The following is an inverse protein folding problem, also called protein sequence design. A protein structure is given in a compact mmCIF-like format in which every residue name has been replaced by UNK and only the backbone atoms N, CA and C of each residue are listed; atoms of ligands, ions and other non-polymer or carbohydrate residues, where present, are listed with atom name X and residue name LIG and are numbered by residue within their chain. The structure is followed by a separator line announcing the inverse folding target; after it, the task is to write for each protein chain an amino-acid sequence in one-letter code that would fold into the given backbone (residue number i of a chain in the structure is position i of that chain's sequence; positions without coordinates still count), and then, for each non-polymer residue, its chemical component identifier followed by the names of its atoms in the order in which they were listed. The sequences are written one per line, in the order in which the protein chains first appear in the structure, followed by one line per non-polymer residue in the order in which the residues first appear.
data_IF_286141952820
#
_entry.id   IF_286141952820
#
_cell.length_a   1.000
_cell.length_b   1.000
_cell.length_c   1.000
_cell.angle_alpha   90.00
_cell.angle_beta   90.00
_cell.angle_gamma   90.00
#
_symmetry.space_group_name_H-M   'P 1'
#
loop_
_entity.id
_entity.type
_entity.pdbx_description
1 polymer ?
#
# COMPACT_ATOMS: atom_id res chain seq x y z
N UNK A 1 31.98 -27.74 -27.84
CA UNK A 1 32.49 -29.16 -26.95
C UNK A 1 31.79 -28.92 -25.33
N UNK A 2 31.32 -30.01 -24.83
CA UNK A 2 30.55 -29.58 -23.52
C UNK A 2 31.35 -29.97 -22.80
N UNK A 3 31.52 -28.73 -21.56
CA UNK A 3 32.21 -29.38 -20.34
C UNK A 3 31.50 -29.83 -19.64
N UNK A 4 32.43 -31.48 -19.22
CA UNK A 4 32.67 -32.52 -18.45
C UNK A 4 32.74 -32.08 -16.95
N UNK A 5 32.05 -31.40 -16.52
CA UNK A 5 31.92 -31.03 -14.73
C UNK A 5 30.99 -31.79 -14.22
N UNK A 6 31.17 -33.33 -14.11
CA UNK A 6 30.81 -33.98 -13.01
C UNK A 6 31.17 -34.02 -12.02
N UNK A 7 30.46 -33.07 -10.85
CA UNK A 7 30.79 -32.68 -9.38
C UNK A 7 30.68 -34.13 -8.05
N UNK A 8 29.63 -35.31 -8.94
CA UNK A 8 28.67 -35.91 -8.13
C UNK A 8 28.44 -37.35 -9.12
N UNK A 9 29.44 -38.26 -9.57
CA UNK A 9 28.36 -39.35 -9.74
C UNK A 9 27.37 -39.91 -8.82
N UNK A 10 25.96 -39.79 -10.35
CA UNK A 10 24.69 -40.41 -9.67
C UNK A 10 23.70 -38.94 -8.88
N UNK A 11 24.24 -37.84 -9.22
CA UNK A 11 23.33 -36.68 -9.06
C UNK A 11 22.48 -36.45 -10.46
N UNK A 12 21.22 -36.48 -10.00
CA UNK A 12 20.01 -36.38 -11.11
C UNK A 12 20.50 -35.11 -11.84
N UNK A 13 20.73 -35.33 -13.26
CA UNK A 13 20.80 -34.37 -14.55
C UNK A 13 19.39 -33.50 -14.35
N UNK A 14 18.19 -34.01 -13.98
CA UNK A 14 17.60 -33.39 -13.54
C UNK A 14 16.80 -32.46 -12.23
N UNK A 15 17.52 -31.51 -12.48
CA UNK A 15 18.01 -30.09 -11.23
C UNK A 15 16.24 -29.76 -11.74
N UNK A 16 15.34 -30.18 -10.83
CA UNK A 16 13.80 -29.49 -11.15
C UNK A 16 14.53 -28.08 -10.68
N UNK A 17 14.77 -26.89 -11.41
CA UNK A 17 14.74 -25.75 -10.94
C UNK A 17 13.66 -25.04 -10.01
N UNK A 18 14.56 -24.04 -9.02
CA UNK A 18 13.41 -23.47 -8.12
C UNK A 18 11.70 -24.04 -8.62
N UNK A 19 11.14 -24.39 -8.09
CA UNK A 19 9.65 -24.49 -8.01
C UNK A 19 8.77 -23.55 -8.36
N UNK A 20 8.36 -23.56 -9.29
CA UNK A 20 7.33 -22.40 -9.63
C UNK A 20 6.79 -21.66 -8.05
N UNK A 21 7.30 -20.66 -7.67
CA UNK A 21 6.82 -20.02 -6.36
C UNK A 21 5.48 -20.02 -6.41
N UNK A 22 4.74 -20.58 -5.51
CA UNK A 22 2.67 -20.29 -5.89
C UNK A 22 2.83 -19.10 -5.71
N UNK A 23 1.47 -18.44 -6.66
CA UNK A 23 0.98 -17.19 -6.40
C UNK A 23 1.10 -16.60 -5.08
N UNK A 24 0.29 -17.56 -3.96
CA UNK A 24 0.27 -16.86 -2.27
C UNK A 24 1.82 -16.43 -2.24
N UNK A 25 3.04 -17.28 -2.70
CA UNK A 25 4.34 -17.02 -1.82
C UNK A 25 4.41 -15.77 -2.53
N UNK A 26 4.46 -15.27 -3.75
CA UNK A 26 4.56 -13.86 -4.30
C UNK A 26 3.89 -12.81 -3.78
N UNK A 27 2.47 -13.37 -3.44
CA UNK A 27 1.85 -12.20 -2.64
C UNK A 27 2.16 -12.21 -1.22
N UNK A 28 2.36 -12.76 -0.73
CA UNK A 28 3.15 -13.31 0.70
C UNK A 28 4.26 -12.02 0.95
N UNK A 29 5.24 -12.31 -0.25
CA UNK A 29 6.58 -11.23 -0.36
C UNK A 29 6.19 -10.36 -0.61
N UNK A 30 5.43 -9.75 -1.49
CA UNK A 30 5.42 -8.38 -2.02
C UNK A 30 3.91 -8.33 -0.89
N UNK A 31 3.43 -8.59 -0.16
CA UNK A 31 2.94 -7.88 1.34
C UNK A 31 4.29 -7.60 2.17
N UNK A 32 4.84 -8.26 2.43
CA UNK A 32 6.02 -7.82 3.57
C UNK A 32 6.87 -7.10 3.24
N UNK A 33 6.85 -6.95 1.51
CA UNK A 33 7.73 -5.58 1.14
C UNK A 33 7.11 -4.11 1.47
N UNK A 34 5.31 -4.30 0.68
CA UNK A 34 4.60 -3.17 1.68
C UNK A 34 5.11 -3.08 2.63
N UNK A 35 4.55 -3.67 3.30
CA UNK A 35 4.88 -3.52 5.26
C UNK A 35 6.20 -2.49 5.56
N UNK A 36 7.62 -2.81 5.08
CA UNK A 36 8.68 -2.21 5.42
C UNK A 36 8.69 -0.51 5.31
N UNK A 37 7.30 0.26 4.28
CA UNK A 37 7.08 1.61 3.91
C UNK A 37 6.69 2.32 5.14
N UNK A 38 7.40 3.07 5.14
CA UNK A 38 7.05 4.12 6.52
C UNK A 38 5.46 4.68 6.19
N UNK A 39 4.58 4.85 6.74
CA UNK A 39 3.08 5.44 6.78
C UNK A 39 3.10 6.58 5.50
N UNK A 40 3.79 7.95 5.55
CA UNK A 40 3.78 9.10 4.44
C UNK A 40 4.13 8.29 3.14
N UNK A 41 5.46 7.36 2.53
CA UNK A 41 5.55 6.81 1.46
C UNK A 41 4.35 5.88 1.10
N UNK A 42 4.12 4.74 1.92
CA UNK A 42 2.94 3.97 1.66
C UNK A 42 1.80 5.37 0.71
N UNK A 43 1.63 6.42 1.74
CA UNK A 43 0.32 7.23 1.27
C UNK A 43 0.86 7.63 -0.28
N UNK A 44 2.02 8.34 -0.37
CA UNK A 44 2.54 8.93 -1.38
C UNK A 44 2.42 8.04 -2.58
N UNK A 45 2.96 6.74 -2.93
CA UNK A 45 2.94 5.84 -3.64
C UNK A 45 1.55 5.63 -4.24
N UNK A 46 0.78 5.29 -3.06
CA UNK A 46 -0.97 5.15 -3.26
C UNK A 46 -2.12 5.86 -3.59
N UNK A 47 -1.26 7.79 -3.30
CA UNK A 47 -2.33 9.00 -4.05
C UNK A 47 -2.54 8.78 -5.65
N UNK A 48 -1.31 8.16 -6.20
CA UNK A 48 -1.62 7.96 -7.72
C UNK A 48 -2.54 7.13 -8.14
N UNK A 49 -3.35 6.11 -7.31
CA UNK A 49 -4.23 5.63 -7.41
C UNK A 49 -5.27 5.97 -6.78
N UNK A 50 -4.98 6.54 -6.18
CA UNK A 50 -6.69 7.58 -5.11
C UNK A 50 -6.05 8.66 -4.74
N UNK A 51 -6.74 9.56 -5.86
CA UNK A 51 -6.59 11.15 -5.78
C UNK A 51 -7.60 11.62 -4.59
N UNK A 52 -6.64 12.57 -3.93
CA UNK A 52 -7.42 13.71 -2.62
C UNK A 52 -8.78 14.00 -3.28
N UNK A 53 -9.28 14.07 -4.22
CA UNK A 53 -10.33 14.88 -4.89
C UNK A 53 -11.85 13.29 -4.64
N UNK A 54 -11.21 12.04 -4.60
CA UNK A 54 -12.17 11.39 -4.02
C UNK A 54 -12.60 10.92 -2.97
N UNK A 55 -11.68 11.62 -1.51
CA UNK A 55 -12.05 11.78 -0.25
C UNK A 55 -12.80 12.99 -0.38
N UNK A 56 -12.65 14.15 -1.08
CA UNK A 56 -13.40 15.23 -0.92
C UNK A 56 -15.02 15.15 -1.14
N UNK A 57 -15.25 14.31 -1.86
CA UNK A 57 -16.37 13.89 -2.57
C UNK A 57 -17.38 13.05 -1.45
N UNK A 58 -16.56 12.68 0.01
CA UNK A 58 -17.07 11.88 0.95
C UNK A 58 -18.26 12.78 1.51
N UNK A 59 -19.47 11.51 1.92
CA UNK A 59 -21.03 11.96 2.74
C UNK A 59 -19.93 12.80 4.04
N UNK A 60 -20.07 13.71 4.47
CA UNK A 60 -19.70 14.45 5.41
C UNK A 60 -18.65 15.68 5.42
N UNK A 61 -18.02 15.74 4.52
CA UNK A 61 -17.37 16.98 4.02
C UNK A 61 -18.50 18.51 4.33
N UNK A 62 -19.40 18.59 4.81
CA UNK A 62 -20.10 19.59 5.23
C UNK A 62 -19.11 20.64 5.30
N UNK A 63 -19.31 21.51 4.54
CA UNK A 63 -17.67 22.78 4.84
C UNK A 63 -18.22 23.14 6.42
N UNK A 64 -16.58 23.44 6.61
CA UNK A 64 -16.50 24.48 7.84
C UNK A 64 -15.65 23.95 9.61
N UNK A 65 -15.74 22.63 9.40
CA UNK A 65 -15.17 22.08 10.35
C UNK A 65 -13.64 21.70 9.76
N UNK A 66 -12.86 22.38 10.30
CA UNK A 66 -10.85 21.64 10.40
C UNK A 66 -11.03 20.54 11.57
N UNK A 67 -11.11 19.39 10.83
CA UNK A 67 -10.94 18.16 11.76
C UNK A 67 -9.99 17.72 12.18
N UNK A 68 -9.48 17.37 13.50
CA UNK A 68 -7.82 17.12 13.82
C UNK A 68 -7.32 15.85 12.98
N UNK A 69 -8.33 14.77 12.35
CA UNK A 69 -7.99 13.95 11.78
C UNK A 69 -9.14 13.77 10.72
N UNK A 70 -8.38 14.28 9.12
CA UNK A 70 -9.43 14.13 7.68
C UNK A 70 -9.57 12.93 7.67
N UNK A 71 -10.75 12.79 6.89
CA UNK A 71 -10.71 10.99 6.27
C UNK A 71 -10.23 10.66 6.19
N UNK A 72 -8.98 11.59 4.67
CA UNK A 72 -8.25 10.61 4.05
C UNK A 72 -6.80 10.71 4.99
N UNK A 73 -6.51 11.16 5.97
CA UNK A 73 -5.04 10.78 6.86
C UNK A 73 -6.05 9.63 7.90
N UNK A 74 -7.44 9.36 8.36
CA UNK A 74 -7.74 8.06 8.80
C UNK A 74 -7.88 6.77 8.15
N UNK A 75 -8.05 7.09 6.83
CA UNK A 75 -8.05 6.01 5.87
C UNK A 75 -6.89 5.10 5.36
N UNK A 76 -5.50 6.43 5.24
CA UNK A 76 -4.32 5.77 5.13
C UNK A 76 -4.08 5.17 6.56
N UNK A 77 -3.84 5.48 7.62
CA UNK A 77 -3.71 5.29 8.76
C UNK A 77 -4.60 3.90 9.14
N UNK A 78 -5.73 3.36 8.84
CA UNK A 78 -6.43 2.26 8.84
C UNK A 78 -5.61 1.61 8.11
N UNK A 79 -5.54 1.53 6.25
CA UNK A 79 -4.96 0.99 5.83
C UNK A 79 -3.38 0.22 5.94
N UNK A 80 -2.78 1.38 7.09
CA UNK A 80 -1.21 0.90 7.30
C UNK A 80 -1.53 -0.16 8.50
N UNK A 81 -2.76 -0.03 9.28
CA UNK A 81 -3.19 -1.14 10.01
C UNK A 81 -3.43 -2.36 9.84
N UNK A 82 -4.28 -2.09 8.59
CA UNK A 82 -4.55 -3.71 7.98
C UNK A 82 -3.30 -4.29 7.19
N UNK A 83 -2.72 -3.36 6.65
CA UNK A 83 -1.58 -4.59 6.05
C UNK A 83 -0.39 -5.07 7.67
N UNK A 84 -0.57 -4.79 8.63
CA UNK A 84 0.35 -5.10 10.07
C UNK A 84 -0.81 -5.56 10.94
N UNK A 85 -1.54 -6.39 10.71
CA UNK A 85 -2.23 -6.97 11.92
C UNK A 85 -1.34 -7.04 13.48
N UNK A 86 -0.23 -7.46 13.42
CA UNK A 86 -0.16 -7.18 14.54
C UNK A 86 0.50 -5.59 15.56
N UNK A 87 -0.31 -4.50 14.60
CA UNK A 87 -0.17 -2.97 15.41
C UNK A 87 -1.26 -2.80 16.42
N UNK A 88 -0.75 -2.35 17.38
CA UNK A 88 -1.73 -1.03 18.15
C UNK A 88 -2.07 0.02 17.72
N UNK A 89 -3.72 0.34 18.35
CA UNK A 89 -3.92 1.70 18.19
C UNK A 89 -3.35 2.48 18.55
N UNK A 90 -2.22 2.76 19.51
CA UNK A 90 -1.09 3.36 19.79
C UNK A 90 0.05 3.65 18.78
N UNK A 91 0.27 2.87 18.06
CA UNK A 91 1.54 3.12 17.40
C UNK A 91 1.25 3.59 16.03
N UNK A 92 -0.30 3.23 15.31
CA UNK A 92 -0.66 4.00 14.53
C UNK A 92 -0.88 5.30 14.78
N UNK A 93 -1.56 6.24 15.89
CA UNK A 93 -1.15 7.04 16.27
C UNK A 93 0.47 7.91 16.29
N UNK A 94 1.31 7.22 17.05
CA UNK A 94 2.36 7.69 17.01
C UNK A 94 3.29 8.44 15.44
N UNK A 95 2.77 7.18 14.54
CA UNK A 95 3.05 7.17 13.50
C UNK A 95 2.33 8.42 12.56
N UNK A 96 1.45 8.30 12.99
CA UNK A 96 0.37 9.62 12.16
C UNK A 96 0.99 11.04 12.96
N UNK A 97 1.24 11.29 14.26
CA UNK A 97 1.73 11.88 14.84
C UNK A 97 3.08 12.28 13.87
N UNK A 98 4.01 11.50 13.72
CA UNK A 98 5.24 12.08 13.03
C UNK A 98 5.23 12.06 11.75
N UNK A 99 4.39 11.81 10.62
CA UNK A 99 3.87 11.77 9.52
C UNK A 99 3.33 13.73 9.26
N UNK A 100 2.54 13.90 11.04
CA UNK A 100 1.73 15.32 10.44
C UNK A 100 2.97 16.55 11.06
N UNK A 101 4.02 16.01 12.13
CA UNK A 101 5.08 16.99 12.31
C UNK A 101 6.41 16.45 10.79
N UNK A 102 6.52 15.81 9.70
CA UNK A 102 7.19 15.78 8.82
C UNK A 102 6.44 17.19 8.10
N UNK A 103 4.93 16.94 7.89
CA UNK A 103 4.20 17.64 6.86
C UNK A 103 4.62 19.51 7.53
N UNK A 104 5.10 19.45 8.83
CA UNK A 104 5.00 21.03 9.74
C UNK A 104 6.02 21.75 8.86
N UNK A 105 7.14 21.13 7.98
CA UNK A 105 7.98 21.96 7.64
C UNK A 105 7.96 22.62 6.21
N UNK A 106 6.60 22.28 5.63
CA UNK A 106 6.22 23.35 4.97
C UNK A 106 5.17 24.20 4.77
N UNK A 107 4.40 24.53 5.92
CA UNK A 107 2.93 25.21 6.00
C UNK A 107 2.63 25.42 7.08
N UNK A 108 2.99 26.53 7.20
CA UNK A 108 3.36 27.56 8.70
C UNK A 108 1.92 27.81 9.02
N UNK A 109 0.59 27.18 8.91
CA UNK A 109 -0.83 26.96 9.08
C UNK A 109 -1.19 26.35 10.45
N UNK A 110 -1.42 27.15 11.47
CA UNK A 110 -1.82 26.34 12.86
C UNK A 110 -2.18 24.76 12.31
N UNK A 111 -1.35 24.33 12.73
CA UNK A 111 -1.74 23.03 12.86
C UNK A 111 -1.80 22.11 14.33
N UNK A 112 -2.51 22.02 15.05
CA UNK A 112 -3.23 21.33 16.19
C UNK A 112 -2.85 19.66 16.27
N UNK A 113 -1.80 19.42 16.70
CA UNK A 113 -1.23 18.17 16.72
C UNK A 113 -2.49 17.31 17.94
N UNK A 114 -2.57 15.76 16.78
CA UNK A 114 -3.23 15.19 17.81
C UNK A 114 -2.83 14.98 18.83
N UNK A 115 -3.68 14.71 20.09
CA UNK A 115 -3.23 14.08 21.62
C UNK A 115 -2.75 13.05 21.28
N UNK A 116 -2.18 12.39 22.37
CA UNK A 116 -1.73 11.53 22.62
C UNK A 116 -2.25 10.10 22.62
N UNK A 117 -3.94 10.39 23.29
CA UNK A 117 -4.65 9.35 22.89
C UNK A 117 -5.44 8.38 21.90
N UNK A 118 -5.40 7.38 21.69
CA UNK A 118 -5.93 6.89 20.68
C UNK A 118 -7.41 6.85 20.39
N UNK A 119 -8.39 7.39 21.44
CA UNK A 119 -9.90 7.74 21.42
C UNK A 119 -10.24 8.40 20.45
N UNK A 120 -9.48 9.31 19.85
CA UNK A 120 -9.52 10.16 18.76
C UNK A 120 -9.62 9.32 17.23
N UNK A 121 -8.53 8.26 17.38
CA UNK A 121 -8.25 7.75 16.10
C UNK A 121 -9.26 7.06 15.99
N UNK A 122 -9.83 6.19 17.23
CA UNK A 122 -10.60 5.09 17.00
C UNK A 122 -12.02 5.43 16.96
N UNK A 123 -12.46 6.73 17.10
CA UNK A 123 -13.90 7.46 16.91
C UNK A 123 -13.79 7.84 15.51
N UNK A 124 -12.49 8.24 15.03
CA UNK A 124 -12.64 8.43 13.54
C UNK A 124 -12.33 7.10 12.61
N UNK A 125 -12.02 6.25 12.87
CA UNK A 125 -12.33 5.16 12.43
C UNK A 125 -13.41 4.50 12.13
N UNK A 126 -14.41 4.58 12.92
CA UNK A 126 -15.26 4.44 13.14
C UNK A 126 -16.44 5.28 12.65
N UNK A 127 -16.52 6.33 12.49
CA UNK A 127 -17.05 7.48 11.74
C UNK A 127 -16.59 7.57 10.24
N UNK A 128 -15.63 6.69 9.56
CA UNK A 128 -15.18 6.29 7.88
C UNK A 128 -16.32 4.77 7.90
N UNK A 129 -17.11 6.11 6.48
CA UNK A 129 -17.84 5.33 5.86
C UNK A 129 -17.42 4.23 5.34
N UNK A 130 -17.91 2.88 5.24
CA UNK A 130 -17.73 1.55 4.62
C UNK A 130 -18.30 1.39 3.29
N UNK A 131 -18.96 2.87 3.15
CA UNK A 131 -19.29 2.68 1.37
C UNK A 131 -18.16 3.20 0.32
N UNK A 132 -17.33 4.23 1.32
CA UNK A 132 -16.18 5.12 0.35
C UNK A 132 -14.63 3.92 0.55
N UNK A 133 -14.83 2.92 1.58
CA UNK A 133 -13.84 2.04 1.78
C UNK A 133 -13.66 1.29 0.81
N UNK A 134 -14.75 0.10 0.48
CA UNK A 134 -15.04 -0.33 -0.53
C UNK A 134 -15.40 -0.05 -1.93
N UNK A 135 -15.65 1.25 -2.28
CA UNK A 135 -15.37 2.16 -3.27
C UNK A 135 -13.82 2.46 -3.17
N UNK A 136 -12.74 2.69 -2.44
CA UNK A 136 -11.52 3.02 -2.72
C UNK A 136 -10.83 1.60 -3.06
N UNK A 137 -11.26 0.24 -2.41
CA UNK A 137 -10.28 -0.66 -3.27
C UNK A 137 -11.05 -1.26 -4.25
N UNK A 138 -12.32 -0.81 -4.54
CA UNK A 138 -12.84 -1.48 -5.89
C UNK A 138 -11.50 -0.30 -7.37
N UNK A 139 -11.84 0.88 -6.47
CA UNK A 139 -11.14 1.98 -7.38
C UNK A 139 -9.57 1.68 -7.59
N UNK A 140 -8.72 1.17 -6.59
CA UNK A 140 -7.29 0.38 -6.36
C UNK A 140 -7.64 -0.63 -6.99
N UNK A 141 -8.66 -1.36 -7.49
CA UNK A 141 -7.99 -3.28 -7.86
C UNK A 141 -8.61 -2.83 -9.32
N UNK A 142 -9.18 -2.12 -9.72
CA UNK A 142 -9.45 -1.77 -11.25
C UNK A 142 -8.15 -1.30 -11.65
N UNK A 143 -7.79 -0.45 -10.88
CA UNK A 143 -6.11 0.48 -11.53
C UNK A 143 -5.05 -1.10 -11.60
N UNK A 144 -5.12 -1.57 -10.13
CA UNK A 144 -4.47 -2.79 -10.27
C UNK A 144 -4.52 -3.69 -11.68
N UNK A 145 -5.45 -4.08 -11.46
CA UNK A 145 -5.85 -4.98 -12.74
C UNK A 145 -5.58 -4.42 -14.27
N UNK A 146 -5.75 -2.95 -14.53
CA UNK A 146 -5.15 -2.28 -15.56
C UNK A 146 -3.85 -2.47 -15.53
N UNK A 147 -3.16 -1.74 -15.04
CA UNK A 147 -1.25 -2.61 -14.91
C UNK A 147 -1.23 -3.91 -14.82
N UNK A 148 -1.85 -4.42 -14.40
CA UNK A 148 -1.17 -5.78 -14.55
C UNK A 148 -1.45 -6.49 -15.96
N UNK A 149 -2.54 -5.87 -16.60
CA UNK A 149 -2.99 -6.06 -17.71
C UNK A 149 -2.08 -5.34 -18.93
N UNK A 150 -1.74 -4.48 -18.43
CA UNK A 150 -0.83 -3.67 -19.54
C UNK A 150 0.60 -4.18 -19.38
N UNK A 151 1.50 -4.97 -17.89
CA UNK A 151 2.63 -5.62 -17.79
C UNK A 151 2.57 -6.72 -18.34
N UNK A 152 1.46 -7.89 -18.67
CA UNK A 152 1.53 -8.77 -19.38
C UNK A 152 0.97 -8.33 -20.77
N UNK A 153 0.43 -7.41 -21.11
CA UNK A 153 0.40 -7.06 -22.74
C UNK A 153 1.71 -6.53 -23.11
N UNK A 154 2.67 -6.16 -22.41
CA UNK A 154 4.10 -5.38 -22.34
C UNK A 154 5.22 -6.55 -22.69
N UNK A 155 4.76 -7.62 -21.54
CA UNK A 155 5.50 -9.03 -21.75
C UNK A 155 5.53 -9.59 -23.05
N UNK A 156 4.27 -9.84 -23.26
CA UNK A 156 4.02 -10.30 -24.88
C UNK A 156 3.99 -9.52 -25.85
N UNK A 157 3.75 -8.04 -25.83
CA UNK A 157 5.15 -7.31 -26.97
C UNK A 157 6.54 -7.45 -26.87
N UNK A 158 6.87 -7.36 -25.38
CA UNK A 158 8.40 -7.40 -25.64
C UNK A 158 8.92 -9.09 -25.98
N UNK A 159 8.01 -9.80 -25.90
CA UNK A 159 8.33 -11.43 -26.27
C UNK A 159 8.16 -11.64 -27.78
N UNK A 160 7.16 -10.76 -28.64
CA UNK A 160 7.14 -10.91 -29.60
C UNK A 160 8.09 -9.91 -30.65
N UNK A 161 8.85 -9.07 -30.40
CA UNK A 161 9.84 -8.08 -30.62
C UNK A 161 11.30 -9.47 -31.31
N UNK A 162 11.01 -9.81 -32.21
CA UNK A 162 12.38 -10.33 -32.69
C UNK A 162 13.22 -10.04 -32.46
N UNK A 163 14.09 -10.66 -31.40
CA UNK A 163 15.47 -10.39 -31.29
C UNK A 163 16.68 -10.38 -32.77
N UNK A 164 17.50 -9.43 -33.20
CA UNK A 164 18.28 -9.37 -34.27
C UNK A 164 19.36 -10.41 -34.09
#
# INVERSE_FOLDING_TARGET
MALKTCFLPHFPRCLQGRAKRSEVSRLATGLQDLRKFALPDLASLLTVFLPDTFFAKAPGAKAGRVRLLPPITVFWAFLYQVLNPDMACQEVVSKLRCWRLSQRQGHAASFTQPSLGTSGYCQSRKALSLHLVIRAFETLRSHLKRCQAISACLDVFLSSIPSP
#
